data_IF_488659528728
#
_entry.id   IF_488659528728
#
_cell.length_a   1.000
_cell.length_b   1.000
_cell.length_c   1.000
_cell.angle_alpha   90.00
_cell.angle_beta   90.00
_cell.angle_gamma   90.00
#
_symmetry.space_group_name_H-M   'P 1'
#
loop_
_entity.id
_entity.type
_entity.pdbx_description
1 polymer ?
#
# COMPACT_ATOMS: atom_id res chain seq x y z
N UNK A 1 -7.40 -4.82 17.83
CA UNK A 1 -7.04 -4.14 19.10
C UNK A 1 -6.52 -3.73 19.96
N UNK A 2 -6.92 -5.31 21.16
CA UNK A 2 -5.97 -5.04 22.39
C UNK A 2 -4.32 -4.66 22.29
N UNK A 3 -3.82 -5.39 21.41
CA UNK A 3 -2.26 -4.91 21.14
C UNK A 3 -1.80 -3.47 20.57
N UNK A 4 -3.10 -2.82 20.25
CA UNK A 4 -2.38 -1.97 19.50
C UNK A 4 -3.08 -0.53 20.87
N UNK A 5 -3.86 -0.82 21.48
CA UNK A 5 -3.89 0.22 22.41
C UNK A 5 -3.24 -0.10 23.87
N UNK A 6 -2.72 -1.26 24.14
CA UNK A 6 -1.17 -1.72 24.44
C UNK A 6 -0.03 -1.34 24.24
N UNK A 7 -0.04 -0.80 23.18
CA UNK A 7 1.23 0.03 22.17
C UNK A 7 1.04 1.87 22.43
N UNK A 8 -0.10 2.24 23.03
CA UNK A 8 0.23 3.74 23.30
C UNK A 8 -0.29 4.62 22.25
N UNK A 9 -1.00 3.49 21.16
CA UNK A 9 -1.28 4.37 20.25
C UNK A 9 -2.68 4.86 20.26
N UNK A 10 -2.99 6.23 20.18
CA UNK A 10 -3.96 7.12 20.06
C UNK A 10 -5.27 7.01 18.72
N UNK A 11 -6.32 6.84 19.20
CA UNK A 11 -6.95 7.02 17.50
C UNK A 11 -7.54 8.41 17.51
N UNK A 12 -7.57 9.33 16.58
CA UNK A 12 -8.26 10.28 16.95
C UNK A 12 -9.17 10.74 15.40
N UNK A 13 -10.50 10.63 15.35
CA UNK A 13 -11.48 11.46 14.46
C UNK A 13 -11.22 12.67 14.22
N UNK A 14 -10.94 13.12 12.87
CA UNK A 14 -10.85 14.65 11.98
C UNK A 14 -12.01 14.53 11.25
N UNK A 15 -13.04 15.98 11.00
CA UNK A 15 -13.56 16.16 10.34
C UNK A 15 -12.88 17.34 9.40
N UNK A 16 -12.43 17.37 8.25
CA UNK A 16 -11.39 18.33 7.39
C UNK A 16 -12.32 18.56 6.23
N UNK A 17 -12.76 19.76 6.53
CA UNK A 17 -13.39 20.58 5.20
C UNK A 17 -12.34 21.45 4.59
N UNK A 18 -11.73 21.50 4.44
CA UNK A 18 -10.42 22.56 3.83
C UNK A 18 -9.14 21.70 3.41
N UNK A 19 -9.27 21.49 2.24
CA UNK A 19 -7.85 21.67 1.54
C UNK A 19 -6.71 20.54 1.26
N UNK A 20 -6.37 19.71 1.84
CA UNK A 20 -5.35 18.78 2.21
C UNK A 20 -6.26 17.54 1.33
N UNK A 21 -5.45 17.09 0.77
CA UNK A 21 -5.43 15.99 0.02
C UNK A 21 -6.30 14.63 0.53
N UNK A 22 -7.74 14.86 -0.40
CA UNK A 22 -8.66 14.09 0.27
C UNK A 22 -8.52 12.21 -0.16
N UNK A 23 -7.16 12.01 -0.59
CA UNK A 23 -6.63 10.70 -0.85
C UNK A 23 -5.96 10.16 0.24
N UNK A 24 -6.19 11.17 1.71
CA UNK A 24 -5.38 10.46 2.71
C UNK A 24 -6.16 9.98 3.58
N UNK A 25 -6.60 9.19 3.57
CA UNK A 25 -7.55 8.08 4.53
C UNK A 25 -7.69 8.53 5.87
N UNK A 26 -6.65 7.93 6.54
CA UNK A 26 -5.60 7.68 7.69
C UNK A 26 -4.05 8.01 7.80
N UNK A 27 -3.85 8.57 9.29
CA UNK A 27 -2.57 8.61 8.73
C UNK A 27 -1.69 8.91 10.20
N UNK A 28 -0.92 7.99 10.50
CA UNK A 28 -0.17 7.84 11.42
C UNK A 28 1.21 9.38 11.51
N UNK A 29 0.83 10.19 12.68
CA UNK A 29 1.29 10.76 13.06
C UNK A 29 2.47 10.39 14.16
N UNK A 30 3.66 9.89 13.79
CA UNK A 30 4.30 9.04 13.96
C UNK A 30 5.18 10.30 15.87
N UNK A 31 5.71 10.96 15.30
CA UNK A 31 5.90 12.31 16.51
C UNK A 31 4.71 11.77 18.29
N UNK A 32 3.58 11.92 17.53
CA UNK A 32 2.72 11.69 18.77
C UNK A 32 2.07 10.73 19.04
N UNK A 33 2.52 9.46 18.22
CA UNK A 33 1.96 8.04 18.17
C UNK A 33 -0.14 8.48 18.09
N UNK A 34 0.01 9.27 17.22
CA UNK A 34 -1.80 9.12 17.08
C UNK A 34 -1.91 8.73 15.57
N UNK A 35 -3.11 7.88 15.68
CA UNK A 35 -3.34 7.66 14.19
C UNK A 35 -4.92 8.51 13.57
N UNK A 36 -5.05 9.52 12.88
CA UNK A 36 -5.91 10.54 12.24
C UNK A 36 -6.43 10.16 11.23
N UNK A 37 -7.93 9.47 11.63
CA UNK A 37 -8.86 9.06 10.92
C UNK A 37 -9.47 9.96 10.20
N UNK A 38 -9.78 10.52 8.70
CA UNK A 38 -10.18 10.98 8.01
C UNK A 38 -11.97 10.52 7.67
N UNK A 39 -13.01 11.81 8.30
CA UNK A 39 -14.16 11.42 8.57
C UNK A 39 -14.79 11.15 6.64
N UNK A 40 -14.22 12.13 5.95
CA UNK A 40 -14.70 12.50 4.48
C UNK A 40 -14.07 10.92 3.73
N UNK A 41 -12.77 10.41 4.00
CA UNK A 41 -12.84 9.43 3.28
C UNK A 41 -13.48 7.90 3.49
N UNK A 42 -14.31 8.05 4.99
CA UNK A 42 -14.75 6.53 5.65
C UNK A 42 -16.67 6.59 4.50
N UNK A 43 -17.02 8.19 4.34
CA UNK A 43 -18.03 8.65 3.36
C UNK A 43 -17.94 7.81 1.81
N UNK A 44 -16.60 8.59 1.36
CA UNK A 44 -16.81 7.94 0.70
C UNK A 44 -16.15 6.72 -0.12
N UNK A 45 -15.42 5.81 0.78
CA UNK A 45 -15.62 3.96 0.96
C UNK A 45 -17.35 3.81 1.06
N UNK A 46 -17.82 3.96 1.86
CA UNK A 46 -19.17 3.61 2.38
C UNK A 46 -20.28 3.87 0.76
N UNK A 47 -20.28 5.22 0.24
CA UNK A 47 -20.30 5.59 -1.28
C UNK A 47 -20.26 4.36 -2.28
N UNK A 48 -19.05 3.95 -2.29
CA UNK A 48 -17.95 3.11 -3.17
C UNK A 48 -18.76 1.90 -3.12
N UNK A 49 -19.11 1.27 -1.99
CA UNK A 49 -19.32 -0.02 -1.48
C UNK A 49 -21.16 -0.23 -1.69
N UNK A 50 -21.92 1.02 -1.17
CA UNK A 50 -23.28 1.12 -2.05
C UNK A 50 -23.15 1.55 -3.15
N UNK A 51 -22.38 1.60 -4.07
CA UNK A 51 -23.07 1.88 -5.80
C UNK A 51 -22.61 0.05 -6.23
N UNK A 52 -21.88 -0.47 -5.63
CA UNK A 52 -21.54 -1.84 -5.81
C UNK A 52 -22.21 -2.95 -5.34
N UNK A 53 -23.29 -2.62 -4.60
CA UNK A 53 -24.18 -2.93 -4.09
C UNK A 53 -23.79 -3.85 -3.01
N UNK A 54 -22.77 -3.67 -2.13
CA UNK A 54 -22.17 -4.28 -1.32
C UNK A 54 -22.24 -3.42 0.45
N UNK A 55 -22.59 -4.13 1.46
CA UNK A 55 -22.36 -3.68 2.32
C UNK A 55 -21.77 -4.06 3.13
N UNK A 56 -20.85 -2.67 3.47
CA UNK A 56 -19.44 -2.71 4.60
C UNK A 56 -20.02 -1.96 5.70
N UNK A 57 -19.26 -2.57 6.89
CA UNK A 57 -19.37 -1.97 8.26
C UNK A 57 -18.48 -0.98 8.29
N UNK A 58 -18.67 0.49 8.77
CA UNK A 58 -18.09 1.31 9.18
C UNK A 58 -16.70 0.56 10.31
N UNK A 59 -16.83 0.10 10.97
CA UNK A 59 -16.05 -0.31 11.58
C UNK A 59 -14.76 -1.27 11.45
N UNK A 60 -15.52 -2.17 10.03
CA UNK A 60 -14.27 -2.95 9.02
C UNK A 60 -13.33 -2.16 8.35
N UNK A 61 -14.38 -1.22 7.64
CA UNK A 61 -13.63 0.39 7.53
C UNK A 61 -12.65 0.65 8.21
N UNK A 62 -12.66 1.05 9.25
CA UNK A 62 -11.81 1.78 10.17
C UNK A 62 -10.80 1.06 10.62
N UNK A 63 -11.18 -0.16 10.95
CA UNK A 63 -10.33 -1.27 11.18
C UNK A 63 -8.99 -1.78 9.93
N UNK A 64 -9.49 -1.96 8.99
CA UNK A 64 -8.40 -1.38 7.79
C UNK A 64 -7.85 -0.77 7.55
N UNK A 65 -8.17 0.52 7.72
CA UNK A 65 -6.90 1.98 8.09
C UNK A 65 -5.63 1.77 9.58
N UNK A 66 -6.43 1.53 10.85
CA UNK A 66 -6.22 1.20 11.81
C UNK A 66 -4.54 0.14 11.85
N UNK A 67 -5.25 -0.73 10.87
CA UNK A 67 -4.26 -2.03 10.86
C UNK A 67 -2.71 -1.42 9.98
N UNK A 68 -3.20 -0.75 8.93
CA UNK A 68 -2.48 -0.77 7.70
C UNK A 68 -1.27 0.59 8.75
N UNK A 69 -1.93 1.73 9.29
CA UNK A 69 -0.95 2.82 10.12
C UNK A 69 -0.13 1.97 10.94
N UNK A 70 -1.00 0.96 12.19
CA UNK A 70 -0.43 0.69 12.70
C UNK A 70 0.89 -0.49 12.04
N UNK A 71 1.18 -0.86 11.14
CA UNK A 71 2.05 -1.43 10.26
C UNK A 71 3.42 -0.46 10.26
N UNK A 72 2.90 0.98 9.65
CA UNK A 72 3.48 1.53 9.31
C UNK A 72 4.40 2.26 10.66
N UNK A 73 3.72 2.32 12.13
CA UNK A 73 4.14 2.11 13.25
C UNK A 73 5.02 1.08 13.94
N UNK A 74 4.75 -0.12 13.65
CA UNK A 74 5.53 -0.83 14.00
C UNK A 74 6.96 -1.32 13.08
N UNK A 75 7.14 -0.80 12.04
CA UNK A 75 7.80 -0.59 11.19
C UNK A 75 9.04 0.23 11.37
N UNK A 76 8.33 1.35 12.24
CA UNK A 76 9.54 2.46 12.39
C UNK A 76 10.13 2.37 14.02
N UNK A 77 9.14 1.67 14.61
CA UNK A 77 9.55 1.75 16.07
C UNK A 77 10.44 -0.26 16.50
N UNK A 78 9.99 -1.25 15.81
CA UNK A 78 10.35 -2.51 16.05
C UNK A 78 10.91 -3.15 14.95
N UNK A 79 10.35 -2.99 13.95
CA UNK A 79 10.80 -3.66 12.74
C UNK A 79 11.61 -3.14 11.63
N UNK A 80 12.32 -2.12 11.69
CA UNK A 80 12.86 -1.14 10.92
C UNK A 80 11.74 -1.18 9.26
N UNK A 81 12.53 -0.04 8.56
CA UNK A 81 12.06 0.10 7.19
C UNK A 81 12.50 -1.19 6.46
N UNK A 82 10.80 -1.33 5.84
CA UNK A 82 10.95 -2.64 4.63
C UNK A 82 12.30 -2.19 3.55
N UNK A 83 11.94 -1.18 3.09
CA UNK A 83 12.31 -0.80 1.70
C UNK A 83 13.92 -1.01 1.80
N UNK A 84 14.63 -0.80 2.64
CA UNK A 84 15.78 -0.97 3.46
C UNK A 84 16.00 -2.54 3.37
N UNK A 85 15.59 -3.54 3.81
CA UNK A 85 15.84 -4.68 3.51
C UNK A 85 15.47 -5.42 2.22
N UNK A 86 15.17 -4.39 1.10
CA UNK A 86 14.89 -5.36 0.02
C UNK A 86 16.42 -5.27 -0.93
N UNK A 87 16.55 -5.73 -1.64
CA UNK A 87 17.27 -5.49 -2.83
C UNK A 87 17.02 -4.07 -3.70
N UNK A 88 18.10 -3.55 -3.48
CA UNK A 88 17.82 -2.03 -4.25
C UNK A 88 17.87 -1.98 -5.63
N UNK A 89 16.45 -1.24 -6.21
CA UNK A 89 16.41 -1.62 -7.95
C UNK A 89 17.64 -0.61 -8.62
N UNK A 90 18.07 -0.86 -9.69
CA UNK A 90 19.06 -0.12 -10.52
C UNK A 90 17.99 1.12 -11.09
N UNK A 91 18.26 2.22 -10.70
CA UNK A 91 17.10 3.56 -11.19
C UNK A 91 17.24 3.73 -12.67
N UNK A 92 19.30 4.02 -12.26
CA UNK A 92 19.91 4.63 -13.39
C UNK A 92 21.25 4.15 -13.51
N UNK A 93 21.72 3.67 -15.33
CA UNK A 93 23.11 3.67 -15.34
C UNK A 93 23.43 5.03 -16.23
N UNK A 94 24.77 5.21 -16.20
CA UNK A 94 25.44 6.10 -16.48
C UNK A 94 26.78 5.66 -16.93
N UNK A 95 27.26 4.98 -18.18
CA UNK A 95 28.24 4.51 -18.75
C UNK A 95 28.44 3.31 -17.80
N UNK A 96 29.48 2.82 -17.03
CA UNK A 96 29.92 1.82 -15.96
C UNK A 96 29.67 1.89 -14.45
N UNK A 97 28.80 3.50 -14.19
CA UNK A 97 28.11 4.06 -13.22
C UNK A 97 27.04 3.49 -13.22
N UNK A 98 26.58 2.43 -11.94
CA UNK A 98 25.29 2.11 -11.83
C UNK A 98 24.59 2.91 -10.57
N UNK A 99 23.63 3.56 -10.22
CA UNK A 99 22.61 4.24 -9.23
C UNK A 99 21.57 3.28 -8.75
N UNK A 100 21.87 2.34 -7.54
CA UNK A 100 20.66 1.92 -7.24
C UNK A 100 20.05 2.44 -5.98
N UNK A 101 18.77 2.56 -5.62
CA UNK A 101 17.92 2.64 -4.74
C UNK A 101 17.21 2.15 -4.30
N UNK A 102 16.52 1.97 -2.80
CA UNK A 102 15.43 1.03 -2.11
C UNK A 102 14.11 1.60 -3.15
N UNK A 103 13.16 0.70 -3.19
CA UNK A 103 11.42 0.61 -3.58
C UNK A 103 11.14 1.61 -2.60
N UNK A 104 11.01 2.83 -2.08
CA UNK A 104 9.55 3.04 -1.33
C UNK A 104 8.47 2.77 -1.22
N UNK A 105 7.94 2.19 -2.73
CA UNK A 105 6.64 1.24 -2.80
C UNK A 105 6.24 0.51 -1.82
N UNK A 106 7.61 -0.67 -1.59
CA UNK A 106 7.39 -1.82 -0.75
C UNK A 106 7.02 -1.60 0.53
N UNK A 107 7.06 -0.44 1.00
CA UNK A 107 6.75 -0.08 2.53
C UNK A 107 4.76 0.07 2.30
N UNK A 108 4.56 0.44 1.26
CA UNK A 108 2.80 0.13 1.28
C UNK A 108 2.43 -0.95 1.05
N UNK A 109 3.08 -1.74 -0.02
CA UNK A 109 2.90 -3.22 -0.33
C UNK A 109 2.81 -3.98 1.05
N UNK A 110 3.72 -3.69 2.18
CA UNK A 110 3.73 -4.37 3.33
C UNK A 110 2.91 -3.87 4.17
N UNK A 111 2.70 -3.33 4.35
CA UNK A 111 1.30 -2.41 5.01
C UNK A 111 0.29 -3.05 4.68
N UNK A 112 -0.48 -3.31 3.25
CA UNK A 112 -1.09 -3.58 2.42
C UNK A 112 -1.40 -4.83 2.64
N UNK A 113 0.06 -5.66 2.51
CA UNK A 113 -0.07 -7.27 2.88
C UNK A 113 -0.03 -7.78 4.17
N UNK A 114 0.36 -6.74 5.41
CA UNK A 114 0.34 -7.31 6.60
C UNK A 114 -1.25 -6.86 7.21
N UNK A 115 -1.79 -5.59 6.65
CA UNK A 115 -3.50 -5.13 6.81
C UNK A 115 -4.40 -6.72 6.20
N UNK A 116 -4.07 -7.47 4.96
CA UNK A 116 -4.43 -8.09 4.36
C UNK A 116 -4.83 -9.32 5.50
N UNK A 117 -3.48 -9.30 6.12
CA UNK A 117 -3.54 -10.82 6.49
C UNK A 117 -3.80 -10.31 7.94
N UNK A 118 -3.56 -9.73 8.80
CA UNK A 118 -4.15 -9.38 9.92
C UNK A 118 -5.87 -9.27 9.93
N UNK A 119 -6.33 -9.28 9.12
CA UNK A 119 -7.72 -9.15 8.61
C UNK A 119 -8.50 -10.61 8.20
N UNK A 120 -7.83 -11.37 7.98
CA UNK A 120 -7.98 -12.24 7.32
C UNK A 120 -8.67 -11.87 5.55
N UNK A 121 -8.10 -11.26 5.25
CA UNK A 121 -9.17 -10.80 3.82
C UNK A 121 -8.51 -11.32 2.57
N UNK A 122 -10.22 -12.25 1.96
CA UNK A 122 -9.77 -12.86 0.89
C UNK A 122 -9.59 -11.89 -0.30
N UNK A 123 -9.35 -10.40 -0.17
CA UNK A 123 -8.99 -9.60 -1.48
C UNK A 123 -7.84 -8.87 -0.69
N UNK A 124 -7.10 -8.28 -1.33
CA UNK A 124 -6.08 -7.67 -1.16
C UNK A 124 -6.12 -5.94 -1.10
N UNK A 125 -5.91 -5.14 0.10
CA UNK A 125 -6.32 -3.55 0.73
C UNK A 125 -5.67 -3.06 -0.52
N UNK A 126 -4.67 -2.82 -1.14
CA UNK A 126 -4.05 -2.13 -2.16
C UNK A 126 -4.81 -1.90 -3.44
N UNK A 127 -5.57 -3.49 -3.74
CA UNK A 127 -6.33 -3.37 -4.93
C UNK A 127 -7.96 -2.43 -4.41
N UNK A 128 -8.35 -2.59 -3.38
CA UNK A 128 -9.43 -1.36 -2.56
C UNK A 128 -9.39 0.10 -3.27
N UNK A 129 -7.75 0.18 -2.58
CA UNK A 129 -7.36 1.81 -2.52
C UNK A 129 -7.27 2.01 -4.14
N UNK A 130 -6.56 0.99 -5.05
CA UNK A 130 -6.72 1.52 -6.68
C UNK A 130 -7.91 1.45 -7.23
N UNK A 131 -8.57 0.78 -6.64
CA UNK A 131 -10.49 0.77 -7.35
C UNK A 131 -10.98 2.33 -7.09
N UNK A 132 -10.76 2.71 -5.44
CA UNK A 132 -11.10 4.22 -5.41
C UNK A 132 -10.90 5.29 -5.99
N UNK A 133 -9.08 4.86 -6.59
CA UNK A 133 -8.46 6.12 -7.00
C UNK A 133 -9.16 6.28 -8.44
N UNK A 134 -9.47 5.18 -9.16
CA UNK A 134 -9.94 5.13 -10.67
C UNK A 134 -11.57 5.84 -10.65
N UNK A 135 -12.29 5.10 -9.75
CA UNK A 135 -13.71 5.20 -9.59
C UNK A 135 -13.56 7.17 -9.37
N UNK A 136 -12.70 7.45 -8.66
CA UNK A 136 -12.86 9.19 -8.12
C UNK A 136 -11.90 9.71 -9.36
N UNK A 137 -11.41 9.60 -10.17
CA UNK A 137 -11.40 9.62 -11.66
C UNK A 137 -12.40 9.77 -12.44
N UNK A 138 -13.13 9.31 -12.03
CA UNK A 138 -14.16 8.86 -13.27
C UNK A 138 -14.26 8.10 -14.18
N UNK A 139 -13.52 7.28 -13.94
CA UNK A 139 -13.16 5.96 -14.95
C UNK A 139 -14.39 5.25 -14.30
N UNK A 140 -15.20 4.49 -15.56
CA UNK A 140 -15.98 3.53 -15.25
C UNK A 140 -15.48 2.15 -15.59
N UNK A 141 -16.38 1.34 -14.97
CA UNK A 141 -16.19 -0.23 -14.39
C UNK A 141 -15.57 -0.81 -15.82
N UNK A 142 -15.84 -0.77 -17.05
CA UNK A 142 -14.69 -1.10 -18.66
C UNK A 142 -13.68 -0.31 -18.49
N UNK A 143 -13.14 0.54 -18.21
CA UNK A 143 -11.84 1.04 -18.31
C UNK A 143 -11.41 0.78 -17.16
N UNK A 144 -11.43 0.79 -15.76
CA UNK A 144 -11.17 -0.29 -15.35
C UNK A 144 -10.18 -1.18 -15.44
N UNK A 145 -11.02 -2.38 -16.14
CA UNK A 145 -10.81 -3.27 -16.38
C UNK A 145 -9.74 -3.95 -17.36
N UNK A 146 -9.89 -2.74 -18.08
CA UNK A 146 -9.19 -2.60 -19.59
C UNK A 146 -7.66 -2.31 -18.63
N UNK A 147 -7.96 -1.91 -18.23
CA UNK A 147 -6.70 -0.81 -17.54
C UNK A 147 -5.95 -2.23 -16.76
N UNK A 148 -6.50 -2.89 -15.78
CA UNK A 148 -6.19 -4.21 -15.19
C UNK A 148 -6.04 -4.97 -16.29
N UNK A 149 -6.36 -5.14 -17.20
CA UNK A 149 -6.06 -6.39 -18.08
C UNK A 149 -4.40 -5.89 -18.93
N UNK A 150 -4.31 -4.70 -19.57
CA UNK A 150 -3.25 -4.30 -20.04
C UNK A 150 -2.14 -4.40 -18.74
N UNK A 151 -2.06 -4.26 -17.71
CA UNK A 151 -1.13 -3.76 -16.82
C UNK A 151 -0.94 -5.64 -16.64
N UNK A 152 -1.97 -6.16 -16.34
CA UNK A 152 -1.35 -7.49 -16.35
C UNK A 152 -0.81 -8.17 -18.01
N UNK A 153 -0.67 -7.88 -19.07
CA UNK A 153 0.02 -8.49 -19.81
C UNK A 153 1.56 -8.00 -19.83
N UNK A 154 1.19 -5.98 -19.30
CA UNK A 154 2.72 -5.44 -19.30
C UNK A 154 3.33 -6.53 -18.44
N UNK A 155 2.86 -7.07 -17.32
CA UNK A 155 3.28 -7.53 -16.01
C UNK A 155 4.03 -9.22 -16.47
N UNK A 156 3.26 -9.65 -17.33
CA UNK A 156 3.80 -11.01 -18.25
C UNK A 156 4.97 -10.57 -19.19
N UNK A 157 4.89 -9.98 -20.00
CA UNK A 157 5.97 -9.63 -20.81
C UNK A 157 6.95 -9.63 -19.88
N UNK A 158 7.01 -8.67 -19.11
CA UNK A 158 8.42 -8.40 -18.70
C UNK A 158 8.89 -9.35 -17.45
N UNK A 159 7.59 -10.61 -17.23
CA UNK A 159 8.53 -12.02 -16.06
C UNK A 159 9.13 -12.58 -17.41
N UNK A 160 8.41 -12.78 -18.88
CA UNK A 160 9.28 -13.46 -19.65
C UNK A 160 10.19 -13.22 -20.01
N UNK A 161 10.81 -11.69 -20.08
CA UNK A 161 12.13 -11.16 -20.54
C UNK A 161 12.83 -11.48 -19.61
N UNK A 162 12.77 -11.08 -18.01
CA UNK A 162 13.55 -11.93 -16.78
C UNK A 162 14.05 -13.01 -17.13
N UNK A 163 13.67 -13.82 -17.75
CA UNK A 163 13.89 -15.33 -17.49
C UNK A 163 15.10 -15.86 -18.62
N UNK A 164 15.14 -14.84 -19.80
CA UNK A 164 15.94 -14.85 -21.00
C UNK A 164 17.19 -14.48 -20.90
N UNK A 165 17.41 -13.94 -19.94
CA UNK A 165 18.82 -13.06 -19.51
C UNK A 165 19.52 -14.06 -18.39
N UNK A 166 20.40 -14.96 -18.53
CA UNK A 166 21.37 -15.85 -18.03
C UNK A 166 22.35 -14.90 -18.30
N UNK A 167 22.48 -13.95 -17.30
CA UNK A 167 24.31 -13.68 -17.01
C UNK A 167 24.21 -12.46 -15.97
N UNK A 168 24.72 -13.77 -14.63
CA UNK A 168 26.01 -13.60 -13.96
C UNK A 168 25.82 -14.73 -12.70
N UNK A 169 26.21 -15.53 -13.20
CA UNK A 169 27.42 -16.64 -12.98
C UNK A 169 27.84 -15.84 -11.64
N UNK A 170 28.44 -16.56 -10.39
CA UNK A 170 28.99 -16.04 -9.61
C UNK A 170 30.04 -16.67 -9.59
N UNK A 171 31.31 -16.25 -10.16
CA UNK A 171 32.67 -16.76 -10.60
C UNK A 171 32.93 -16.64 -8.99
N UNK A 172 32.94 -17.71 -7.94
CA UNK A 172 33.68 -18.38 -7.08
C UNK A 172 34.94 -18.67 -7.24
N UNK A 173 35.75 -17.28 -6.73
CA UNK A 173 37.45 -17.88 -7.17
C UNK A 173 37.69 -18.92 -5.74
N UNK A 174 38.17 -20.34 -6.91
CA UNK A 174 38.39 -21.37 -5.67
C UNK A 174 40.06 -20.63 -5.33
N UNK A 175 40.10 -20.56 -3.71
CA UNK A 175 40.83 -21.03 -3.00
C UNK A 175 40.44 -19.91 -1.31
#
# INVERSE_FOLDING_TARGET
MNRMIQSGVRVRFIDNPNGQDHWVRAQYLAKLKIIEINRASLDQLRRFFERSGDSVREDDIIALHLYHEWFHHLETTRLGRVDLRLPRAVKKRWGPITFRQPIRRTREIAAHAFTQKAMNLNWSPLLLDYLLLLTEKGWSVSEIRDHFAEMNDRYKALMQSSQSDPDENPIIPDT
#
